data_IF_551080702754
#
_entry.id   IF_551080702754
#
_cell.length_a   1.000
_cell.length_b   1.000
_cell.length_c   1.000
_cell.angle_alpha   90.00
_cell.angle_beta   90.00
_cell.angle_gamma   90.00
#
_symmetry.space_group_name_H-M   'P 1'
#
loop_
_entity.id
_entity.type
_entity.pdbx_description
1 polymer ?
#
# COMPACT_ATOMS: atom_id res chain seq x y z
N UNK A 1 38.19 9.72 9.75
CA UNK A 1 37.13 9.35 8.09
C UNK A 1 36.12 10.03 8.45
N UNK A 2 35.32 10.52 7.51
CA UNK A 2 34.11 11.70 7.49
C UNK A 2 33.03 10.64 6.87
N UNK A 3 32.08 9.84 8.32
CA UNK A 3 31.21 9.26 8.60
C UNK A 3 30.18 8.98 7.19
N UNK A 4 30.36 8.68 6.10
CA UNK A 4 29.76 9.06 5.23
C UNK A 4 28.30 8.33 5.03
N UNK A 5 27.27 9.05 5.38
CA UNK A 5 25.97 8.30 5.61
C UNK A 5 25.29 7.88 4.02
N UNK A 6 25.13 6.65 4.35
CA UNK A 6 24.17 5.77 2.63
C UNK A 6 23.94 6.63 2.33
N UNK A 7 23.19 6.98 0.89
CA UNK A 7 22.16 7.38 0.21
C UNK A 7 21.67 6.71 -0.77
N UNK A 8 20.41 6.30 -0.10
CA UNK A 8 19.67 5.57 -0.86
C UNK A 8 18.92 6.25 -2.29
N UNK A 9 18.36 6.14 -3.33
CA UNK A 9 17.39 6.37 -4.44
C UNK A 9 16.36 5.50 -4.57
N UNK A 10 15.28 5.81 -4.05
CA UNK A 10 14.17 5.38 -4.05
C UNK A 10 13.53 6.17 -5.56
N UNK A 11 13.08 5.24 -6.20
CA UNK A 11 13.06 5.61 -7.59
C UNK A 11 10.95 4.62 -7.91
N UNK A 12 10.18 5.88 -8.42
CA UNK A 12 9.31 4.80 -8.71
C UNK A 12 8.15 5.40 -9.93
N UNK A 13 7.46 4.70 -10.20
CA UNK A 13 6.60 5.17 -11.07
C UNK A 13 5.05 5.14 -11.44
N UNK A 14 4.06 6.26 -10.67
CA UNK A 14 2.83 6.44 -10.27
C UNK A 14 2.00 7.36 -11.29
N UNK A 15 1.22 7.10 -10.76
CA UNK A 15 0.00 8.28 -11.17
C UNK A 15 -0.46 9.15 -9.97
N UNK A 16 -1.20 10.43 -10.38
CA UNK A 16 -1.82 11.74 -9.76
C UNK A 16 -2.82 10.57 -8.79
N UNK A 17 -3.43 9.75 -9.47
CA UNK A 17 -4.78 9.41 -8.25
C UNK A 17 -4.30 8.75 -7.06
N UNK A 18 -2.71 8.62 -6.77
CA UNK A 18 -2.26 7.51 -5.54
C UNK A 18 -1.63 8.80 -4.75
N UNK A 19 -1.60 8.34 -3.31
CA UNK A 19 -1.43 9.00 -2.50
C UNK A 19 -0.42 8.71 -1.39
N UNK A 20 0.21 7.21 -2.01
CA UNK A 20 1.05 6.27 -1.58
C UNK A 20 2.54 7.06 -0.90
N UNK A 21 2.75 8.26 -1.76
CA UNK A 21 4.25 9.27 -1.40
C UNK A 21 3.91 9.82 -0.23
N UNK A 22 2.62 10.22 -0.02
CA UNK A 22 2.81 11.40 1.31
C UNK A 22 2.36 10.53 2.09
N UNK A 23 1.02 9.59 1.92
CA UNK A 23 0.62 8.72 2.97
C UNK A 23 1.93 7.54 3.84
N UNK A 24 2.63 7.19 2.71
CA UNK A 24 3.37 6.03 2.81
C UNK A 24 4.63 5.98 2.79
N UNK A 25 5.35 6.07 1.73
CA UNK A 25 7.00 6.41 1.52
C UNK A 25 7.52 7.22 2.16
N UNK A 26 7.16 8.75 1.85
CA UNK A 26 7.98 9.55 2.64
C UNK A 26 7.98 9.21 4.09
N UNK A 27 6.69 9.28 4.42
CA UNK A 27 6.54 8.91 6.50
C UNK A 27 7.81 7.63 6.63
N UNK A 28 7.39 6.13 5.95
CA UNK A 28 8.32 5.32 5.92
C UNK A 28 10.48 6.15 6.15
N UNK A 29 10.57 6.51 5.21
CA UNK A 29 11.82 6.85 4.43
C UNK A 29 12.20 7.57 6.06
N UNK A 30 11.52 8.78 6.32
CA UNK A 30 11.53 9.86 7.18
C UNK A 30 11.68 8.70 8.66
N UNK A 31 10.84 7.97 9.21
CA UNK A 31 10.95 6.92 10.07
C UNK A 31 12.74 6.45 10.24
N UNK A 32 12.76 6.37 9.27
CA UNK A 32 14.30 5.27 8.86
C UNK A 32 15.15 6.35 8.94
N UNK A 33 15.57 7.72 8.69
CA UNK A 33 16.80 8.29 8.83
C UNK A 33 16.43 9.62 10.29
N UNK A 34 15.45 9.36 10.87
CA UNK A 34 15.20 9.26 12.64
C UNK A 34 16.05 8.07 13.25
N UNK A 35 16.01 7.05 12.43
CA UNK A 35 16.52 5.88 13.51
C UNK A 35 17.67 5.20 12.85
N UNK A 36 18.36 5.67 11.95
CA UNK A 36 19.49 5.41 11.28
C UNK A 36 19.89 6.40 10.45
N UNK A 37 21.52 6.01 9.76
CA UNK A 37 22.38 6.88 9.26
C UNK A 37 22.09 6.90 7.75
N UNK A 38 20.83 6.09 7.31
CA UNK A 38 20.55 6.41 5.90
C UNK A 38 20.01 7.35 5.59
N UNK A 39 20.13 7.86 4.06
CA UNK A 39 19.43 9.18 3.40
C UNK A 39 18.78 9.02 2.17
N UNK A 40 17.50 9.11 2.36
CA UNK A 40 16.63 9.26 1.23
C UNK A 40 16.64 10.27 0.28
N UNK A 41 16.75 10.08 -1.42
CA UNK A 41 16.43 10.25 -2.31
C UNK A 41 15.27 9.98 -2.98
N UNK A 42 14.11 10.76 -3.73
CA UNK A 42 13.51 10.26 -4.11
C UNK A 42 13.22 10.90 -5.76
N UNK A 43 12.70 9.65 -6.68
CA UNK A 43 12.59 10.15 -7.90
C UNK A 43 11.34 9.64 -8.02
N UNK A 44 10.38 10.00 -8.50
CA UNK A 44 9.00 9.93 -8.86
C UNK A 44 8.95 10.23 -10.13
N UNK A 45 8.76 9.46 -11.12
CA UNK A 45 8.19 9.38 -12.57
C UNK A 45 6.81 9.58 -12.82
N UNK A 46 5.96 10.59 -12.92
CA UNK A 46 4.40 10.70 -13.13
C UNK A 46 3.66 11.73 -14.23
N UNK A 47 2.58 11.54 -14.57
CA UNK A 47 1.76 12.39 -15.49
C UNK A 47 0.88 13.30 -14.19
N UNK A 48 1.11 13.63 -13.02
CA UNK A 48 0.43 14.38 -12.04
C UNK A 48 0.43 16.15 -12.75
N UNK A 49 -0.55 16.80 -12.12
CA UNK A 49 -0.54 18.02 -12.03
C UNK A 49 0.22 18.71 -11.57
N UNK A 50 1.08 20.17 -11.63
CA UNK A 50 2.04 20.94 -10.92
C UNK A 50 1.10 20.71 -9.54
N UNK A 51 0.13 21.15 -9.42
CA UNK A 51 -0.79 21.30 -8.13
C UNK A 51 -0.59 20.09 -6.90
N UNK A 52 -0.27 18.80 -7.76
CA UNK A 52 -0.54 17.56 -7.40
C UNK A 52 0.94 17.78 -6.72
N UNK A 53 2.02 17.63 -7.61
CA UNK A 53 3.77 17.68 -7.76
C UNK A 53 3.80 18.46 -6.65
N UNK A 54 3.08 19.46 -6.22
CA UNK A 54 3.69 20.49 -5.22
C UNK A 54 3.15 19.96 -4.10
N UNK A 55 2.23 19.06 -3.66
CA UNK A 55 1.72 18.69 -2.45
C UNK A 55 2.97 17.78 -1.81
N UNK A 56 3.46 16.76 -3.15
CA UNK A 56 4.48 16.14 -2.68
C UNK A 56 5.62 16.27 -2.63
N UNK A 57 6.21 17.59 -3.06
CA UNK A 57 7.82 18.42 -2.75
C UNK A 57 7.48 18.94 -1.58
N UNK A 58 6.53 19.70 -1.57
CA UNK A 58 6.08 19.87 0.34
C UNK A 58 6.45 19.11 1.31
N UNK A 59 6.00 18.02 1.40
CA UNK A 59 5.88 17.03 2.34
C UNK A 59 7.00 16.48 2.18
N UNK A 60 7.54 15.92 1.26
CA UNK A 60 8.92 15.42 0.96
C UNK A 60 10.00 16.48 1.93
N UNK A 61 10.27 18.18 1.41
CA UNK A 61 11.26 19.23 2.51
C UNK A 61 10.34 18.93 3.61
N UNK A 62 9.63 18.96 4.17
CA UNK A 62 8.77 19.06 6.09
C UNK A 62 9.78 17.87 6.07
N UNK A 63 9.61 16.49 5.46
CA UNK A 63 10.69 15.42 6.18
C UNK A 63 11.92 14.69 6.00
N UNK A 64 12.41 16.24 5.59
CA UNK A 64 13.85 16.00 4.91
C UNK A 64 14.64 15.33 3.92
N UNK A 65 13.18 14.98 2.97
CA UNK A 65 13.81 14.38 2.08
C UNK A 65 14.25 14.97 0.77
N UNK A 66 15.04 14.23 -0.18
CA UNK A 66 15.13 15.24 -1.03
C UNK A 66 14.52 14.51 -2.28
N UNK A 67 13.61 15.17 -2.64
CA UNK A 67 12.54 14.77 -3.74
C UNK A 67 12.63 15.51 -5.15
N UNK A 68 12.49 14.53 -6.86
CA UNK A 68 12.87 14.75 -7.68
C UNK A 68 11.25 14.38 -8.57
N UNK A 69 10.58 15.04 -9.10
CA UNK A 69 9.69 14.50 -10.15
C UNK A 69 10.06 14.77 -11.82
N UNK A 70 9.72 13.72 -12.69
CA UNK A 70 10.26 13.62 -13.40
C UNK A 70 8.18 13.48 -14.77
N UNK A 71 8.42 13.98 -15.32
CA UNK A 71 7.11 13.77 -16.05
C UNK A 71 7.40 13.62 -17.06
N UNK A 72 6.07 12.10 -16.89
CA UNK A 72 5.86 10.68 -18.12
C UNK A 72 5.11 11.62 -19.48
N UNK A 73 5.80 11.67 -20.63
CA UNK A 73 4.62 12.19 -21.41
C UNK A 73 3.82 10.94 -21.51
N UNK A 74 2.24 11.80 -21.60
CA UNK A 74 1.05 11.05 -22.15
C UNK A 74 0.77 10.98 -23.74
N UNK A 75 1.59 12.07 -24.61
CA UNK A 75 0.97 12.39 -26.02
C UNK A 75 2.19 12.30 -26.62
N UNK A 76 1.70 11.96 -28.40
CA UNK A 76 0.10 11.62 -28.84
C UNK A 76 -0.19 11.17 -28.59
N UNK A 77 0.44 9.51 -28.38
CA UNK A 77 -0.07 8.10 -27.86
C UNK A 77 0.46 8.00 -25.91
N UNK A 78 -0.12 7.57 -24.99
CA UNK A 78 0.71 7.17 -23.75
C UNK A 78 1.68 6.29 -23.96
N UNK A 79 1.08 4.95 -24.77
CA UNK A 79 2.62 4.09 -24.65
C UNK A 79 3.57 4.70 -25.35
N UNK A 80 3.82 5.35 -25.65
CA UNK A 80 5.22 5.74 -26.63
C UNK A 80 5.36 6.76 -25.69
N UNK A 81 4.50 7.95 -25.41
CA UNK A 81 5.36 8.74 -24.41
C UNK A 81 5.46 7.87 -23.24
N UNK A 82 5.61 6.66 -22.69
CA UNK A 82 6.18 5.78 -21.59
C UNK A 82 7.47 5.48 -21.71
N UNK A 83 7.24 4.73 -23.21
CA UNK A 83 8.90 4.22 -23.60
C UNK A 83 9.78 5.58 -23.98
N UNK A 84 9.35 7.12 -24.46
CA UNK A 84 10.32 8.01 -24.45
C UNK A 84 10.62 8.03 -23.23
N UNK A 85 9.66 7.94 -22.31
CA UNK A 85 10.13 8.81 -20.81
C UNK A 85 11.08 7.83 -19.88
N UNK A 86 10.73 6.21 -20.37
CA UNK A 86 11.79 5.01 -20.24
C UNK A 86 13.38 5.62 -20.41
N UNK A 87 13.73 5.70 -21.92
CA UNK A 87 14.76 6.07 -22.63
C UNK A 87 15.67 6.75 -21.92
N UNK A 88 14.87 8.12 -21.24
CA UNK A 88 15.21 9.62 -20.97
C UNK A 88 15.57 9.25 -19.46
N UNK A 89 14.82 8.62 -18.63
CA UNK A 89 15.08 8.25 -17.21
C UNK A 89 16.04 7.63 -17.23
N UNK A 90 16.55 6.35 -17.93
CA UNK A 90 17.88 6.01 -18.03
C UNK A 90 19.02 6.84 -17.96
N UNK A 91 19.33 7.83 -18.61
CA UNK A 91 20.59 8.84 -18.78
C UNK A 91 20.33 9.32 -17.49
N UNK A 92 19.02 9.96 -17.28
CA UNK A 92 19.05 10.39 -15.98
C UNK A 92 19.18 10.57 -14.93
N UNK A 93 19.00 8.81 -14.37
CA UNK A 93 18.70 8.25 -13.59
C UNK A 93 20.95 8.24 -13.04
N UNK A 94 21.44 7.43 -14.39
CA UNK A 94 22.89 7.02 -14.31
C UNK A 94 23.64 8.92 -14.08
N UNK A 95 23.35 9.40 -14.73
CA UNK A 95 23.91 11.19 -14.22
C UNK A 95 23.41 11.34 -12.83
N UNK A 96 22.21 10.80 -12.07
CA UNK A 96 21.71 11.46 -11.19
C UNK A 96 23.18 10.39 -9.66
N UNK A 97 22.42 9.32 -9.76
CA UNK A 97 23.31 8.59 -9.36
C UNK A 97 25.04 8.73 -8.77
N UNK A 98 25.56 8.85 -10.81
CA UNK A 98 26.99 9.71 -10.03
C UNK A 98 27.26 11.31 -9.69
N UNK A 99 25.81 11.93 -9.88
CA UNK A 99 26.39 13.60 -9.09
C UNK A 99 26.01 13.30 -7.85
N UNK A 100 25.00 12.72 -7.64
CA UNK A 100 24.48 12.70 -5.84
C UNK A 100 25.59 11.20 -5.03
N UNK A 101 26.15 10.79 -5.43
CA UNK A 101 26.91 9.70 -5.29
C UNK A 101 25.84 8.77 -4.07
N UNK A 102 25.21 8.48 -4.99
CA UNK A 102 24.15 7.21 -4.23
C UNK A 102 24.79 6.20 -4.27
N UNK A 103 24.65 5.59 -2.69
CA UNK A 103 25.09 4.14 -2.73
C UNK A 103 24.34 2.76 -2.88
N UNK A 104 22.90 3.35 -2.62
CA UNK A 104 21.83 2.46 -2.97
C UNK A 104 20.87 2.32 -4.04
N UNK A 105 20.79 2.22 -4.92
CA UNK A 105 19.75 2.09 -6.04
C UNK A 105 18.60 0.96 -5.99
N UNK A 106 17.36 1.92 -5.15
CA UNK A 106 16.01 1.06 -5.09
C UNK A 106 14.67 0.86 -6.00
N UNK A 107 14.79 0.56 -6.83
CA UNK A 107 13.80 1.16 -8.10
C UNK A 107 12.61 -0.20 -7.20
N UNK A 108 11.60 0.73 -7.27
CA UNK A 108 10.16 -0.04 -6.95
C UNK A 108 9.52 -0.55 -7.92
N UNK A 109 8.83 -1.70 -8.06
CA UNK A 109 7.86 -2.06 -9.57
C UNK A 109 8.86 -2.24 -10.30
N UNK A 110 7.72 -2.71 -11.42
CA UNK A 110 8.39 -3.30 -12.88
C UNK A 110 9.14 -2.57 -13.84
N UNK A 111 8.25 -0.81 -13.97
CA UNK A 111 9.00 -0.10 -14.84
C UNK A 111 10.31 0.65 -14.27
N UNK A 112 10.57 1.07 -13.00
CA UNK A 112 11.72 1.12 -12.62
C UNK A 112 12.62 0.58 -12.60
N UNK A 113 12.31 -1.02 -12.39
CA UNK A 113 13.14 -2.07 -12.56
C UNK A 113 13.88 -1.92 -13.66
N UNK A 114 12.65 -1.75 -14.75
CA UNK A 114 13.21 -1.99 -16.18
C UNK A 114 14.27 -1.01 -16.66
N UNK A 115 14.11 0.42 -15.59
CA UNK A 115 15.32 1.20 -16.46
C UNK A 115 16.49 1.40 -15.14
N UNK A 116 16.84 0.69 -14.24
CA UNK A 116 17.72 0.13 -13.47
C UNK A 116 18.56 -0.64 -13.78
N UNK A 117 17.60 -1.98 -15.29
CA UNK A 117 18.06 -3.37 -15.95
C UNK A 117 19.37 -2.71 -16.79
N UNK A 118 18.81 -1.47 -17.42
CA UNK A 118 19.39 -0.88 -18.50
C UNK A 118 20.62 0.14 -17.74
N UNK A 119 20.65 0.02 -16.56
CA UNK A 119 22.19 1.96 -16.27
C UNK A 119 23.17 0.78 -16.17
N UNK A 120 24.21 1.71 -16.16
CA UNK A 120 25.66 1.63 -16.49
C UNK A 120 25.73 0.78 -15.18
N UNK A 121 27.34 -0.12 -15.15
CA UNK A 121 28.11 -0.17 -14.22
C UNK A 121 28.27 0.46 -12.95
N UNK A 122 27.83 1.00 -12.11
CA UNK A 122 28.68 1.99 -11.22
C UNK A 122 28.97 1.21 -9.76
N UNK A 123 29.68 2.38 -8.87
CA UNK A 123 29.66 1.55 -7.33
C UNK A 123 28.41 2.11 -6.53
N UNK A 124 27.42 0.99 -6.71
CA UNK A 124 26.30 1.27 -6.03
C UNK A 124 25.60 0.10 -6.36
N UNK A 125 24.78 -0.51 -4.74
CA UNK A 125 24.04 -1.29 -4.79
C UNK A 125 22.62 -1.80 -5.07
N UNK A 126 22.40 -2.67 -5.65
CA UNK A 126 20.69 -2.48 -5.55
C UNK A 126 19.64 -2.99 -4.82
N UNK A 127 18.84 -2.88 -4.02
CA UNK A 127 17.70 -3.09 -3.21
C UNK A 127 16.41 -3.21 -4.25
N UNK A 128 15.80 -4.30 -4.49
CA UNK A 128 14.60 -4.39 -5.42
C UNK A 128 13.85 -4.16 -4.34
N UNK A 129 12.72 -3.23 -4.80
CA UNK A 129 11.39 -2.99 -3.93
C UNK A 129 10.46 -3.61 -4.44
N UNK A 130 10.31 -5.18 -4.55
CA UNK A 130 9.57 -6.46 -5.37
C UNK A 130 7.98 -5.58 -4.09
N UNK A 131 7.44 -4.82 -4.79
CA UNK A 131 5.76 -4.00 -3.92
C UNK A 131 4.61 -4.45 -4.67
N UNK A 132 4.36 -6.07 -4.03
CA UNK A 132 3.78 -6.75 -4.78
C UNK A 132 3.82 -7.70 -5.87
N UNK A 133 2.31 -7.85 -6.55
CA UNK A 133 2.97 -8.48 -8.03
C UNK A 133 2.70 -7.87 -9.18
N UNK A 134 2.93 -6.87 -9.25
CA UNK A 134 2.28 -5.51 -9.97
C UNK A 134 1.68 -5.92 -11.66
N UNK A 135 2.42 -6.84 -12.20
CA UNK A 135 2.06 -7.34 -13.38
C UNK A 135 1.02 -8.81 -13.27
N UNK A 136 1.07 -9.67 -12.73
CA UNK A 136 0.12 -9.87 -12.03
C UNK A 136 -1.48 -9.92 -11.59
N UNK A 137 -1.16 -8.34 -10.73
CA UNK A 137 -2.50 -7.61 -10.59
C UNK A 137 -2.96 -7.47 -11.77
N UNK A 138 -2.57 -6.74 -13.06
CA UNK A 138 -2.66 -6.06 -14.06
C UNK A 138 -3.81 -7.78 -14.90
N UNK A 139 -3.05 -8.87 -14.74
CA UNK A 139 -3.85 -9.87 -15.59
C UNK A 139 -4.74 -10.23 -14.70
N UNK A 140 -4.69 -10.14 -13.24
CA UNK A 140 -6.39 -10.38 -12.59
C UNK A 140 -7.48 -9.20 -12.74
N UNK A 141 -7.31 -8.27 -12.98
CA UNK A 141 -7.89 -6.96 -12.70
C UNK A 141 -8.43 -6.06 -13.95
N UNK A 142 -7.41 -6.41 -14.38
CA UNK A 142 -7.01 -5.51 -15.72
C UNK A 142 -7.07 -5.89 -17.53
N UNK A 143 -7.27 -6.97 -17.21
CA UNK A 143 -7.26 -7.68 -18.86
C UNK A 143 -5.89 -7.85 -19.24
N UNK A 144 -4.88 -7.88 -18.48
CA UNK A 144 -3.86 -8.47 -19.26
C UNK A 144 -3.42 -9.64 -19.75
N UNK A 145 -3.42 -10.15 -20.58
CA UNK A 145 -3.37 -11.91 -21.18
C UNK A 145 -1.62 -12.21 -20.70
N UNK A 146 -1.76 -13.06 -20.37
CA UNK A 146 -0.52 -13.84 -19.98
C UNK A 146 0.33 -14.05 -20.80
N UNK A 147 -0.02 -14.65 -22.08
CA UNK A 147 0.41 -14.57 -23.73
C UNK A 147 1.11 -13.99 -24.42
N UNK A 148 0.53 -12.38 -23.69
CA UNK A 148 0.56 -11.33 -24.31
C UNK A 148 2.45 -11.41 -24.42
N UNK A 149 2.84 -10.47 -25.75
CA UNK A 149 4.63 -10.43 -25.43
C UNK A 149 4.60 -8.77 -24.19
N UNK A 150 3.71 -7.92 -24.22
CA UNK A 150 4.27 -7.06 -23.16
C UNK A 150 3.70 -7.62 -21.69
N UNK A 151 3.31 -8.81 -21.65
CA UNK A 151 3.18 -9.56 -20.30
C UNK A 151 4.60 -10.15 -19.92
N UNK A 152 5.06 -11.06 -20.97
CA UNK A 152 6.25 -12.00 -21.27
C UNK A 152 7.26 -10.74 -21.13
N UNK A 153 7.23 -10.19 -21.75
CA UNK A 153 8.43 -9.12 -21.67
C UNK A 153 8.61 -8.40 -20.61
N UNK A 154 7.62 -8.01 -19.69
CA UNK A 154 7.88 -7.10 -18.59
C UNK A 154 8.02 -7.84 -17.69
N UNK A 155 7.81 -9.80 -17.43
CA UNK A 155 7.76 -10.28 -16.50
C UNK A 155 9.38 -10.95 -16.77
N UNK A 156 10.18 -10.92 -17.92
CA UNK A 156 11.39 -11.33 -17.92
C UNK A 156 12.43 -9.86 -17.82
N UNK A 157 12.00 -8.93 -17.65
CA UNK A 157 12.33 -7.55 -16.96
C UNK A 157 12.47 -7.16 -15.50
N UNK A 158 11.55 -8.28 -14.55
CA UNK A 158 11.50 -8.43 -13.23
C UNK A 158 12.19 -9.40 -12.97
N UNK A 159 12.01 -10.39 -13.30
CA UNK A 159 13.15 -11.82 -13.51
C UNK A 159 14.39 -11.22 -13.12
N UNK A 160 15.28 -10.32 -14.37
CA UNK A 160 16.32 -9.79 -14.72
C UNK A 160 16.89 -9.23 -13.53
N UNK A 161 15.77 -7.81 -12.72
CA UNK A 161 15.63 -7.62 -11.37
C UNK A 161 16.22 -8.08 -10.21
N UNK A 162 15.13 -9.33 -9.95
CA UNK A 162 15.09 -10.31 -9.23
C UNK A 162 16.60 -10.74 -9.31
N UNK A 163 17.41 -11.86 -10.32
CA UNK A 163 18.50 -12.14 -9.98
C UNK A 163 19.83 -11.02 -9.79
N UNK A 164 19.48 -9.88 -10.63
CA UNK A 164 20.85 -8.78 -10.38
C UNK A 164 21.05 -7.75 -9.41
N UNK A 165 19.54 -8.15 -9.00
CA UNK A 165 19.42 -7.05 -7.00
C UNK A 165 20.14 -7.87 -5.95
N UNK A 166 20.92 -7.37 -5.37
CA UNK A 166 21.67 -7.59 -4.19
C UNK A 166 20.85 -8.18 -3.45
N UNK A 167 19.55 -7.20 -2.94
CA UNK A 167 18.87 -7.79 -2.24
C UNK A 167 17.04 -7.06 -2.63
N UNK A 168 16.71 -7.72 -2.26
CA UNK A 168 14.81 -7.58 -2.35
C UNK A 168 14.18 -7.96 -1.36
N UNK A 169 13.18 -6.84 -1.57
CA UNK A 169 12.76 -6.66 -0.52
C UNK A 169 10.77 -6.90 -0.98
N UNK A 170 9.92 -7.16 -0.22
CA UNK A 170 8.49 -7.70 -0.47
C UNK A 170 7.73 -7.36 0.74
N UNK A 171 6.19 -7.36 0.28
CA UNK A 171 4.81 -6.91 1.35
C UNK A 171 4.63 -8.43 2.50
N UNK A 172 4.99 -9.24 1.64
CA UNK A 172 4.73 -10.94 2.38
C UNK A 172 5.76 -11.68 2.08
N UNK A 173 5.66 -13.05 2.95
CA UNK A 173 6.58 -14.28 2.99
C UNK A 173 5.91 -14.89 1.58
N UNK A 174 4.82 -14.92 0.91
CA UNK A 174 4.64 -15.28 -0.08
C UNK A 174 4.83 -14.88 -1.10
N UNK A 175 4.79 -13.91 -1.08
CA UNK A 175 5.95 -12.75 -2.19
C UNK A 175 7.24 -13.50 -2.45
N UNK A 176 7.88 -14.06 -1.24
CA UNK A 176 9.00 -14.58 -1.67
C UNK A 176 9.13 -16.10 -1.96
N UNK A 177 7.98 -17.02 -1.55
CA UNK A 177 8.02 -18.18 -2.18
C UNK A 177 7.75 -18.10 -3.80
N UNK A 178 6.86 -16.81 -4.18
CA UNK A 178 6.26 -16.79 -5.43
C UNK A 178 7.81 -16.17 -6.70
N UNK A 179 8.40 -15.38 -5.76
CA UNK A 179 9.56 -14.68 -7.05
C UNK A 179 10.40 -16.50 -6.71
N UNK A 180 11.05 -16.89 -6.07
CA UNK A 180 12.07 -17.90 -5.31
C UNK A 180 11.39 -19.18 -6.14
N UNK A 181 10.27 -19.68 -6.76
CA UNK A 181 9.80 -20.26 -7.43
C UNK A 181 10.59 -19.94 -9.28
N UNK A 182 10.34 -18.46 -9.12
CA UNK A 182 11.51 -18.02 -10.02
C UNK A 182 12.24 -18.50 -10.70
N UNK A 183 13.37 -17.74 -9.90
CA UNK A 183 14.81 -17.30 -9.78
C UNK A 183 15.38 -18.73 -9.09
N UNK A 184 15.31 -19.86 -8.21
CA UNK A 184 15.69 -20.30 -7.30
C UNK A 184 15.91 -20.53 -6.08
N UNK A 185 15.51 -21.37 -5.09
CA UNK A 185 16.08 -21.05 -4.02
C UNK A 185 17.42 -20.91 -3.52
N UNK A 186 17.78 -20.54 -3.88
CA UNK A 186 19.62 -20.06 -3.77
C UNK A 186 19.61 -18.43 -3.53
N UNK A 187 18.59 -18.23 -4.04
CA UNK A 187 18.39 -16.83 -3.70
C UNK A 187 17.52 -16.60 -2.29
N UNK A 188 17.04 -16.95 -1.34
CA UNK A 188 16.61 -17.26 -0.43
C UNK A 188 16.91 -15.76 0.62
N UNK A 189 18.12 -15.85 1.27
CA UNK A 189 19.56 -15.19 1.46
C UNK A 189 19.43 -14.04 1.44
N UNK A 190 18.55 -13.31 0.16
CA UNK A 190 18.83 -11.95 -0.84
C UNK A 190 17.18 -11.25 0.03
N UNK A 191 16.44 -12.13 0.50
CA UNK A 191 14.91 -11.63 0.25
C UNK A 191 14.58 -10.92 2.15
N UNK A 192 13.48 -10.32 1.88
CA UNK A 192 13.17 -9.80 3.43
C UNK A 192 11.82 -9.11 3.55
N UNK A 193 10.84 -9.72 4.57
CA UNK A 193 9.78 -8.74 4.17
C UNK A 193 10.08 -7.59 5.19
N UNK A 194 9.12 -6.16 4.46
CA UNK A 194 9.14 -5.40 5.22
C UNK A 194 7.39 -5.04 5.18
N UNK A 195 7.43 -3.88 6.60
CA UNK A 195 6.37 -4.29 6.55
C UNK A 195 5.40 -2.74 5.84
N UNK A 196 4.06 -2.54 5.72
CA UNK A 196 3.73 -0.92 5.66
C UNK A 196 3.33 -0.27 6.95
N UNK A 197 4.19 0.76 6.97
CA UNK A 197 3.66 1.29 8.76
C UNK A 197 2.62 2.50 8.52
N UNK A 198 2.15 3.09 9.58
CA UNK A 198 0.91 4.08 9.56
C UNK A 198 1.39 4.97 11.09
N UNK A 199 1.50 6.11 10.93
CA UNK A 199 1.92 7.30 12.47
C UNK A 199 0.34 6.89 13.17
N UNK A 200 0.77 6.50 14.10
CA UNK A 200 0.21 6.15 15.41
C UNK A 200 -0.74 7.10 15.81
N UNK A 201 -0.34 8.16 15.98
CA UNK A 201 -0.30 9.34 16.79
C UNK A 201 -1.80 9.92 15.25
N UNK A 202 -1.63 9.95 14.54
CA UNK A 202 -1.93 10.36 13.55
C UNK A 202 -2.90 9.33 13.26
N UNK A 203 -3.28 8.36 12.69
CA UNK A 203 -4.21 7.56 13.12
C UNK A 203 -4.30 7.09 14.86
N UNK A 204 -5.62 7.44 15.55
CA UNK A 204 -6.11 7.09 16.37
C UNK A 204 -7.25 7.81 17.08
N UNK A 205 -8.37 7.16 18.01
CA UNK A 205 -9.75 7.49 17.86
C UNK A 205 -9.61 8.75 18.49
N UNK A 206 -10.78 9.55 18.03
CA UNK A 206 -11.05 10.51 18.60
C UNK A 206 -12.79 11.21 18.88
N UNK A 207 -13.38 11.05 20.24
CA UNK A 207 -14.56 11.35 20.11
C UNK A 207 -15.51 12.04 20.24
N UNK A 208 -14.71 13.47 20.25
CA UNK A 208 -15.08 14.49 19.52
C UNK A 208 -15.80 14.84 18.32
N UNK A 209 -14.26 14.09 17.31
CA UNK A 209 -14.70 13.62 15.94
C UNK A 209 -15.58 12.56 15.71
N UNK A 210 -15.56 11.83 16.55
CA UNK A 210 -16.73 10.74 16.20
C UNK A 210 -18.48 11.50 16.33
N UNK A 211 -18.31 12.14 17.39
CA UNK A 211 -19.71 12.81 17.81
C UNK A 211 -20.21 13.70 16.49
N UNK A 212 -19.18 14.99 16.15
CA UNK A 212 -19.32 15.83 15.36
C UNK A 212 -19.68 15.13 14.06
N UNK A 213 -18.91 13.81 13.53
CA UNK A 213 -19.02 13.47 12.14
C UNK A 213 -20.60 12.62 11.96
N UNK A 214 -20.88 11.83 13.08
CA UNK A 214 -22.10 10.99 13.08
C UNK A 214 -23.46 12.15 13.25
N UNK A 215 -23.08 13.22 13.62
CA UNK A 215 -24.32 14.34 14.03
C UNK A 215 -24.55 14.88 12.10
N UNK A 216 -23.10 14.51 11.73
CA UNK A 216 -23.26 15.51 10.12
C UNK A 216 -24.03 14.37 8.82
N UNK A 217 -24.66 12.79 9.78
CA UNK A 217 -25.21 11.73 9.13
C UNK A 217 -26.53 11.58 9.72
N UNK A 218 -26.94 12.37 10.40
CA UNK A 218 -28.08 11.96 11.29
C UNK A 218 -28.05 10.30 11.96
N UNK A 219 -26.91 10.46 12.43
CA UNK A 219 -26.07 9.02 13.38
C UNK A 219 -26.57 9.37 14.47
N UNK A 220 -27.02 8.18 15.35
CA UNK A 220 -26.75 8.15 16.85
C UNK A 220 -26.12 7.52 17.33
N UNK A 221 -25.41 7.39 18.49
CA UNK A 221 -24.89 6.88 19.26
C UNK A 221 -24.90 5.47 19.18
N UNK A 222 -25.93 4.81 19.21
CA UNK A 222 -27.12 3.01 19.04
C UNK A 222 -26.96 3.02 17.65
N UNK A 223 -27.34 3.76 16.90
CA UNK A 223 -27.05 3.20 15.34
C UNK A 223 -25.34 2.96 15.39
N UNK A 224 -25.50 1.55 13.98
CA UNK A 224 -24.24 1.03 13.72
C UNK A 224 -23.64 1.84 12.23
N UNK A 225 -22.67 2.36 12.64
CA UNK A 225 -21.99 2.93 11.22
C UNK A 225 -20.65 2.14 10.61
N UNK A 226 -20.96 1.51 9.51
CA UNK A 226 -19.68 0.97 8.69
C UNK A 226 -19.18 2.31 8.08
N UNK A 227 -17.90 1.34 7.80
CA UNK A 227 -16.98 2.13 7.29
C UNK A 227 -15.87 1.47 6.04
N UNK A 228 -15.84 2.20 4.46
CA UNK A 228 -14.97 1.73 3.79
C UNK A 228 -13.91 2.77 3.67
N UNK A 229 -13.20 2.30 3.42
CA UNK A 229 -11.69 3.52 3.34
C UNK A 229 -10.99 3.23 2.27
N UNK A 230 -10.68 3.80 0.64
CA UNK A 230 -10.09 3.80 -0.23
C UNK A 230 -10.54 3.65 -1.41
N UNK A 231 -9.65 3.59 -2.61
CA UNK A 231 -10.90 3.22 -4.08
C UNK A 231 -11.69 2.07 -4.35
N UNK A 232 -11.99 2.54 -5.34
CA UNK A 232 -13.04 1.44 -5.58
C UNK A 232 -12.82 0.83 -6.98
N UNK A 233 -12.86 -0.47 -7.25
CA UNK A 233 -12.73 -0.53 -8.31
C UNK A 233 -12.50 -2.72 -8.20
N UNK A 234 -11.91 -3.29 -9.28
CA UNK A 234 -12.61 -4.95 -9.77
C UNK A 234 -11.90 -5.35 -8.09
N UNK A 235 -11.34 -5.17 -7.78
CA UNK A 235 -10.45 -5.59 -6.23
C UNK A 235 -10.79 -5.38 -5.25
N UNK A 236 -11.81 -4.53 -5.20
CA UNK A 236 -11.93 -4.40 -3.72
C UNK A 236 -13.54 -4.21 -3.89
N UNK A 237 -14.44 -5.66 -2.71
CA UNK A 237 -14.76 -5.92 -2.74
C UNK A 237 -16.79 -5.10 -2.90
N UNK A 238 -16.73 -5.10 -3.41
CA UNK A 238 -17.76 -4.20 -3.61
C UNK A 238 -19.62 -4.65 -3.61
N UNK A 239 -19.29 -5.62 -4.28
CA UNK A 239 -20.84 -6.25 -4.18
C UNK A 239 -20.83 -7.07 -2.69
N UNK A 240 -19.75 -7.80 -2.01
CA UNK A 240 -19.67 -8.39 -0.85
C UNK A 240 -20.26 -7.38 0.26
N UNK A 241 -19.62 -6.01 0.10
CA UNK A 241 -19.72 -4.99 1.16
C UNK A 241 -21.29 -4.75 1.17
N UNK A 242 -21.42 -3.95 -0.30
CA UNK A 242 -23.01 -3.92 -0.33
C UNK A 242 -24.06 -4.79 0.13
N UNK A 243 -23.93 -6.17 -0.19
CA UNK A 243 -24.65 -7.13 0.36
C UNK A 243 -24.74 -7.38 1.91
N UNK A 244 -23.51 -7.45 2.59
CA UNK A 244 -23.47 -7.84 3.99
C UNK A 244 -24.38 -6.48 4.41
N UNK A 245 -23.93 -5.21 3.90
CA UNK A 245 -24.92 -4.19 4.75
C UNK A 245 -26.26 -4.07 4.43
N UNK A 246 -26.76 -4.14 3.30
CA UNK A 246 -27.64 -4.53 2.73
C UNK A 246 -28.77 -5.32 3.85
N UNK A 247 -28.48 -6.72 3.90
CA UNK A 247 -28.44 -7.86 5.06
C UNK A 247 -28.77 -7.02 6.44
N UNK A 248 -27.92 -6.23 6.66
CA UNK A 248 -27.98 -6.02 8.17
C UNK A 248 -28.78 -5.14 8.22
N UNK A 249 -28.92 -4.19 7.82
CA UNK A 249 -29.52 -2.61 7.57
C UNK A 249 -31.38 -3.50 7.50
N UNK A 250 -31.59 -4.52 6.64
CA UNK A 250 -32.52 -5.15 6.52
C UNK A 250 -33.40 -5.59 8.31
N UNK A 251 -32.41 -5.47 8.84
CA UNK A 251 -32.51 -6.03 10.68
C UNK A 251 -32.46 -4.63 11.11
N UNK A 252 -31.43 -3.47 10.74
CA UNK A 252 -31.43 -3.12 11.83
C UNK A 252 -31.54 -1.55 10.68
N UNK A 253 -32.71 -0.56 10.45
CA UNK A 253 -32.91 0.04 9.38
C UNK A 253 -32.39 1.39 9.92
N UNK A 254 -31.62 1.65 11.07
CA UNK A 254 -30.91 3.15 11.26
C UNK A 254 -29.73 3.12 10.84
N UNK A 255 -28.96 1.54 10.42
CA UNK A 255 -27.60 1.26 10.27
C UNK A 255 -27.32 2.22 8.78
N UNK A 256 -26.23 2.89 9.08
CA UNK A 256 -25.49 3.59 8.28
C UNK A 256 -24.25 3.24 7.46
N UNK A 257 -23.75 3.44 6.26
CA UNK A 257 -22.44 3.36 5.60
C UNK A 257 -21.87 4.50 5.09
N UNK A 258 -20.55 4.86 5.58
CA UNK A 258 -19.87 5.85 4.83
C UNK A 258 -18.47 5.01 4.34
N UNK A 259 -18.46 5.68 2.98
CA UNK A 259 -17.60 5.29 1.79
C UNK A 259 -16.63 6.33 1.92
N UNK A 260 -15.39 6.00 2.04
CA UNK A 260 -14.41 7.56 1.86
C UNK A 260 -13.84 6.81 0.43
N UNK A 261 -13.83 7.82 -0.61
CA UNK A 261 -13.27 7.66 -1.94
C UNK A 261 -12.33 8.69 -2.88
N UNK A 262 -11.23 8.38 -3.43
CA UNK A 262 -11.58 8.87 -4.19
C UNK A 262 -11.65 9.14 -5.66
N UNK A 263 -12.46 7.96 -5.96
CA UNK A 263 -13.23 7.77 -6.80
C UNK A 263 -14.72 7.75 -6.70
N UNK A 264 -15.12 8.26 -6.13
CA UNK A 264 -16.81 8.74 -5.99
C UNK A 264 -17.75 8.34 -7.06
N UNK A 265 -17.32 8.47 -8.33
CA UNK A 265 -18.10 7.90 -9.36
C UNK A 265 -18.21 6.58 -9.64
N UNK A 266 -17.74 6.00 -9.86
CA UNK A 266 -17.32 4.48 -9.31
C UNK A 266 -18.83 3.98 -8.69
N UNK A 267 -19.45 4.42 -8.00
CA UNK A 267 -21.13 4.41 -7.41
C UNK A 267 -21.97 4.79 -7.79
N UNK A 268 -21.43 5.94 -8.67
CA UNK A 268 -23.26 6.02 -9.59
C UNK A 268 -23.87 4.93 -9.89
N UNK A 269 -25.11 5.01 -9.74
CA UNK A 269 -26.29 3.86 -10.48
C UNK A 269 -25.93 2.66 -9.58
N UNK A 270 -24.97 2.16 -8.84
CA UNK A 270 -24.96 1.05 -8.29
C UNK A 270 -25.20 0.92 -6.91
N UNK A 271 -25.61 1.92 -5.99
CA UNK A 271 -26.37 1.66 -4.41
C UNK A 271 -27.50 1.63 -5.26
N UNK A 272 -28.39 0.56 -4.52
CA UNK A 272 -30.12 0.11 -4.32
C UNK A 272 -30.68 1.50 -3.81
N UNK A 273 -31.76 2.11 -4.75
CA UNK A 273 -32.50 3.36 -4.06
C UNK A 273 -32.90 3.26 -2.85
N UNK A 274 -33.48 2.23 -2.15
CA UNK A 274 -33.52 1.68 -0.62
C UNK A 274 -32.27 1.88 0.17
N UNK A 275 -31.42 1.98 -0.11
CA UNK A 275 -30.15 2.19 0.85
C UNK A 275 -29.75 3.83 0.23
N UNK A 276 -29.91 4.61 -0.42
CA UNK A 276 -29.53 6.07 -0.68
C UNK A 276 -29.75 7.00 0.56
N UNK A 277 -30.77 6.62 1.63
CA UNK A 277 -30.39 7.69 2.40
C UNK A 277 -29.74 7.31 3.64
N UNK A 278 -28.90 5.94 3.23
CA UNK A 278 -28.33 5.34 4.55
C UNK A 278 -26.49 5.02 4.07
N UNK A 279 -26.23 5.23 2.87
CA UNK A 279 -25.12 4.82 2.33
C UNK A 279 -24.59 6.18 1.82
N UNK A 280 -23.87 6.97 2.71
CA UNK A 280 -23.01 8.30 2.45
C UNK A 280 -21.38 7.79 1.46
N UNK A 281 -20.94 8.43 0.31
CA UNK A 281 -19.95 8.30 -0.45
C UNK A 281 -19.36 10.01 -0.47
N UNK A 282 -18.11 10.28 0.29
CA UNK A 282 -17.79 11.23 0.44
C UNK A 282 -16.21 11.03 0.12
N UNK A 283 -15.76 12.33 -0.91
CA UNK A 283 -14.38 12.61 -0.90
C UNK A 283 -13.46 13.14 0.07
N UNK A 284 -12.55 12.95 0.50
CA UNK A 284 -11.98 13.81 1.46
C UNK A 284 -10.48 13.95 1.92
N UNK A 285 -10.09 15.27 2.47
CA UNK A 285 -8.45 14.81 2.23
C UNK A 285 -8.23 14.11 3.12
N UNK A 286 -6.84 13.72 2.72
CA UNK A 286 -6.14 12.48 3.80
C UNK A 286 -5.97 12.67 5.40
N UNK A 287 -5.91 13.86 5.64
CA UNK A 287 -5.92 14.81 7.38
C UNK A 287 -7.17 14.09 8.07
N UNK A 288 -8.43 14.24 6.86
CA UNK A 288 -9.88 14.27 7.75
C UNK A 288 -10.13 12.69 7.68
N UNK A 289 -9.39 11.64 7.43
CA UNK A 289 -9.87 10.26 6.99
C UNK A 289 -9.92 9.62 8.86
N UNK A 290 -9.28 9.83 9.45
CA UNK A 290 -9.11 9.44 11.05
C UNK A 290 -9.77 10.01 11.45
N UNK A 291 -10.50 11.67 11.66
CA UNK A 291 -11.92 11.87 11.85
C UNK A 291 -13.18 10.93 11.86
N UNK A 292 -13.30 10.83 10.26
CA UNK A 292 -14.05 10.23 9.40
C UNK A 292 -14.11 8.52 10.23
N UNK A 293 -12.68 7.85 10.52
CA UNK A 293 -12.74 6.41 11.20
C UNK A 293 -13.12 6.39 12.66
N UNK A 294 -12.94 7.46 13.15
CA UNK A 294 -13.62 7.68 14.79
C UNK A 294 -14.89 7.63 14.46
N UNK A 295 -15.58 8.00 13.58
CA UNK A 295 -17.14 7.80 13.47
C UNK A 295 -17.57 6.65 13.59
N UNK A 296 -16.47 5.89 12.86
CA UNK A 296 -17.03 4.09 12.58
C UNK A 296 -17.34 3.05 13.98
N UNK A 297 -18.21 2.10 13.76
CA UNK A 297 -18.11 0.77 14.25
C UNK A 297 -17.71 -0.06 13.65
N UNK A 298 -17.74 -0.43 12.29
CA UNK A 298 -16.93 -1.74 12.05
C UNK A 298 -16.21 -1.21 10.38
N UNK A 299 -15.11 -1.54 10.21
CA UNK A 299 -15.02 -1.38 8.50
C UNK A 299 -14.67 -2.55 7.71
N UNK A 300 -14.81 -2.27 6.54
CA UNK A 300 -14.74 -3.23 5.55
C UNK A 300 -13.41 -3.26 4.96
N UNK A 301 -12.95 -4.32 5.13
CA UNK A 301 -11.11 -4.29 4.43
C UNK A 301 -11.30 -5.65 3.42
N UNK A 302 -12.41 -5.89 2.31
CA UNK A 302 -12.82 -6.81 1.52
C UNK A 302 -11.83 -6.84 0.24
N UNK A 303 -11.15 -7.74 -0.19
CA UNK A 303 -10.01 -7.59 -1.54
C UNK A 303 -10.97 -9.47 -2.06
N UNK A 304 -11.17 -9.04 -3.72
CA UNK A 304 -10.69 -10.40 -4.45
C UNK A 304 -9.24 -11.24 -3.97
N UNK A 305 -9.37 -12.55 -3.47
CA UNK A 305 -8.14 -13.11 -3.24
C UNK A 305 -7.81 -13.77 -4.25
N UNK A 306 -7.52 -13.11 -5.55
CA UNK A 306 -6.57 -13.16 -6.46
C UNK A 306 -4.96 -13.96 -6.70
N UNK A 307 -4.52 -14.14 -7.40
CA UNK A 307 -3.03 -14.85 -7.34
C UNK A 307 -2.26 -13.41 -6.95
N UNK A 308 -2.36 -12.33 -7.42
CA UNK A 308 -2.02 -11.11 -7.24
C UNK A 308 -2.17 -10.62 -6.46
N UNK A 309 -2.82 -11.06 -5.03
CA UNK A 309 -3.37 -10.08 -3.80
C UNK A 309 -1.88 -11.40 -3.01
N UNK A 310 -1.71 -12.63 -2.88
CA UNK A 310 -0.64 -13.36 -2.45
C UNK A 310 0.53 -11.86 -2.31
N UNK A 311 1.03 -10.75 -2.90
CA UNK A 311 1.93 -9.76 -2.24
C UNK A 311 1.67 -8.60 -1.68
N UNK A 312 0.53 -8.81 -1.42
CA UNK A 312 -0.42 -7.26 -0.88
C UNK A 312 -0.41 -7.28 0.41
N UNK A 313 0.32 -6.29 1.27
CA UNK A 313 0.00 -6.02 2.72
C UNK A 313 -0.93 -4.87 2.61
N UNK A 314 -2.84 -4.99 2.80
CA UNK A 314 -2.98 -3.92 2.89
C UNK A 314 -3.08 -2.99 3.37
N UNK A 315 -2.73 -1.84 3.37
CA UNK A 315 -2.46 -0.72 4.18
C UNK A 315 -3.73 -0.07 5.34
N UNK A 316 -4.98 0.18 4.62
CA UNK A 316 -5.97 -0.04 5.24
C UNK A 316 -5.94 -0.90 6.65
N UNK A 317 -5.76 -1.78 6.72
CA UNK A 317 -6.08 -2.65 8.27
C UNK A 317 -5.22 -1.86 9.13
N UNK A 318 -3.91 -1.41 8.56
CA UNK A 318 -2.93 -0.46 9.54
C UNK A 318 -3.85 1.01 9.94
N UNK A 319 -4.61 1.01 9.61
CA UNK A 319 -5.32 2.15 9.54
C UNK A 319 -6.63 1.94 10.28
N UNK A 320 -6.99 1.12 10.40
CA UNK A 320 -8.31 0.55 10.56
C UNK A 320 -7.86 -0.13 12.13
N UNK A 321 -6.74 -0.90 12.25
CA UNK A 321 -6.56 -1.60 13.94
C UNK A 321 -6.11 -0.50 14.62
N UNK A 322 -5.17 0.63 13.64
CA UNK A 322 -5.14 2.15 14.75
C UNK A 322 -6.18 2.89 15.08
N UNK A 323 -6.87 3.15 14.18
CA UNK A 323 -8.27 3.10 15.08
C UNK A 323 -9.29 2.75 15.91
N UNK A 324 -8.70 1.27 16.17
CA UNK A 324 -9.35 0.31 17.50
C UNK A 324 -10.68 0.02 16.77
N UNK A 325 -10.80 -0.13 15.12
CA UNK A 325 -12.14 -0.81 14.71
C UNK A 325 -12.37 -2.38 14.53
N UNK A 326 -13.34 -2.77 14.82
CA UNK A 326 -13.47 -4.23 14.32
C UNK A 326 -13.61 -4.02 13.18
N UNK A 327 -13.14 -5.46 12.35
CA UNK A 327 -13.20 -5.39 10.28
C UNK A 327 -13.00 -6.92 10.27
N UNK A 328 -14.10 -6.46 8.97
CA UNK A 328 -14.39 -7.52 8.07
C UNK A 328 -13.27 -7.53 6.97
N UNK A 329 -12.39 -8.38 7.17
CA UNK A 329 -11.07 -8.45 5.99
C UNK A 329 -10.59 -9.38 4.84
N UNK A 330 -10.63 -9.85 4.12
CA UNK A 330 -10.54 -11.05 2.92
C UNK A 330 -9.59 -11.75 3.92
N UNK A 331 -9.60 -12.90 4.09
CA UNK A 331 -9.14 -14.22 3.71
C UNK A 331 -7.97 -14.47 3.12
N UNK A 332 -6.87 -14.58 2.66
CA UNK A 332 -6.08 -14.87 1.38
C UNK A 332 -5.63 -13.93 0.95
N UNK A 333 -4.93 -12.48 1.71
CA UNK A 333 -4.64 -11.60 1.36
C UNK A 333 -2.83 -11.34 1.88
N UNK A 334 -1.93 -11.80 1.08
CA UNK A 334 -0.38 -11.64 1.60
C UNK A 334 -0.59 -12.39 2.87
N UNK A 335 0.10 -11.92 3.91
CA UNK A 335 0.29 -12.50 5.13
C UNK A 335 -0.79 -12.20 6.21
N UNK A 336 -1.38 -11.35 5.65
CA UNK A 336 -2.52 -9.98 6.63
C UNK A 336 -3.95 -11.31 7.55
N UNK A 337 -3.74 -12.17 7.01
CA UNK A 337 -4.78 -13.81 7.28
C UNK A 337 -4.25 -13.96 8.87
N UNK A 338 -2.74 -14.33 8.93
CA UNK A 338 -1.88 -14.70 9.76
C UNK A 338 -1.94 -13.79 10.84
N UNK A 339 -2.05 -12.29 10.70
CA UNK A 339 -2.04 -11.26 11.77
C UNK A 339 -3.24 -11.21 12.22
N UNK A 340 -4.72 -11.06 11.12
CA UNK A 340 -6.04 -10.84 12.03
C UNK A 340 -7.18 -12.28 12.66
N UNK A 341 -6.15 -13.26 12.44
CA UNK A 341 -6.47 -14.16 13.30
C UNK A 341 -6.46 -14.17 14.83
N UNK A 342 -4.91 -13.55 15.00
CA UNK A 342 -4.98 -12.89 16.48
C UNK A 342 -5.76 -11.62 16.93
N UNK A 343 -6.01 -11.02 16.10
CA UNK A 343 -6.80 -9.75 16.38
C UNK A 343 -8.04 -9.71 17.04
N UNK A 344 -8.53 -9.47 17.92
CA UNK A 344 -10.10 -9.69 18.56
C UNK A 344 -11.05 -8.73 17.16
N UNK A 345 -12.42 -9.08 17.11
CA UNK A 345 -12.99 -8.26 16.50
C UNK A 345 -12.71 -8.32 15.59
N UNK A 346 -12.13 -9.04 14.68
CA UNK A 346 -11.81 -9.16 13.23
C UNK A 346 -12.19 -10.53 12.46
N UNK A 347 -13.19 -10.14 11.48
CA UNK A 347 -14.28 -11.32 10.98
C UNK A 347 -12.65 -11.58 9.73
N UNK A 348 -12.51 -12.65 9.28
CA UNK A 348 -11.54 -13.22 8.11
C UNK A 348 -13.00 -13.57 7.07
N UNK A 349 -13.32 -13.04 5.74
CA UNK A 349 -14.16 -12.91 4.98
C UNK A 349 -13.20 -13.89 3.87
N UNK A 350 -14.25 -15.38 3.78
CA UNK A 350 -13.96 -16.38 2.70
C UNK A 350 -14.50 -16.42 2.12
N UNK A 351 -14.11 -15.74 0.70
CA UNK A 351 -14.91 -15.77 -0.56
C UNK A 351 -15.39 -16.94 -1.27
N UNK A 352 -14.67 -18.35 -0.71
CA UNK A 352 -15.38 -19.30 -1.47
C UNK A 352 -16.67 -19.93 -0.85
N UNK A 353 -16.91 -19.55 0.37
CA UNK A 353 -18.16 -20.11 1.58
C UNK A 353 -19.16 -19.35 0.98
N UNK A 354 -20.35 -20.13 0.29
CA UNK A 354 -21.69 -19.84 0.11
C UNK A 354 -22.18 -19.16 1.76
N UNK A 355 -22.25 -19.11 2.69
CA UNK A 355 -22.77 -18.55 4.08
C UNK A 355 -21.89 -17.12 4.54
N UNK A 356 -20.20 -16.84 3.40
CA UNK A 356 -19.60 -15.77 3.75
C UNK A 356 -20.53 -14.18 4.45
N UNK A 357 -21.33 -14.20 3.80
CA UNK A 357 -22.26 -13.11 3.59
C UNK A 357 -22.85 -13.27 5.15
N UNK A 358 -23.57 -14.10 5.46
CA UNK A 358 -24.63 -14.43 6.37
C UNK A 358 -23.75 -14.44 7.48
N UNK A 359 -22.46 -15.05 7.83
CA UNK A 359 -21.89 -15.00 9.10
C UNK A 359 -20.87 -13.79 9.06
N UNK A 360 -20.89 -12.96 8.06
CA UNK A 360 -20.38 -11.71 8.32
C UNK A 360 -21.63 -10.75 9.08
N UNK A 361 -22.89 -10.64 8.46
CA UNK A 361 -23.67 -10.24 9.40
C UNK A 361 -24.13 -10.96 10.70
N UNK A 362 -23.95 -11.69 11.02
CA UNK A 362 -24.15 -12.59 12.12
C UNK A 362 -23.43 -11.93 12.84
N UNK A 363 -21.59 -11.79 12.46
CA UNK A 363 -20.61 -11.44 13.41
C UNK A 363 -20.69 -10.08 13.68
N UNK A 364 -21.58 -8.62 12.85
CA UNK A 364 -21.61 -7.48 13.49
C UNK A 364 -22.77 -7.68 14.35
N UNK A 365 -24.00 -8.36 14.21
CA UNK A 365 -25.01 -8.44 14.94
C UNK A 365 -24.98 -8.98 16.13
N UNK A 366 -23.60 -9.70 16.73
CA UNK A 366 -22.89 -10.45 17.62
C UNK A 366 -22.06 -9.22 18.39
N UNK A 367 -21.58 -7.86 17.35
CA UNK A 367 -20.40 -7.15 18.06
C UNK A 367 -21.09 -6.93 19.45
N UNK A 368 -20.33 -7.19 20.74
CA UNK A 368 -21.24 -6.47 21.88
C UNK A 368 -19.91 -5.61 22.18
N UNK A 369 -19.42 -5.36 23.56
CA UNK A 369 -18.87 -4.46 23.67
C UNK A 369 -17.14 -4.59 22.91
N UNK A 370 -17.05 -3.96 22.26
CA UNK A 370 -15.60 -3.68 21.63
C UNK A 370 -14.56 -3.34 22.19
N UNK A 371 -13.62 -4.25 22.16
CA UNK A 371 -12.37 -4.05 22.82
C UNK A 371 -11.35 -3.35 21.95
N UNK A 372 -11.95 -1.87 21.69
CA UNK A 372 -10.98 -0.77 20.95
C UNK A 372 -9.33 -1.04 21.31
N UNK A 373 -8.95 -0.65 22.31
CA UNK A 373 -7.95 -0.57 22.96
C UNK A 373 -7.06 -2.02 22.35
N UNK A 374 -7.71 -3.09 22.51
CA UNK A 374 -7.15 -3.88 22.09
C UNK A 374 -6.41 -4.18 20.62
N UNK A 375 -7.70 -3.63 19.88
CA UNK A 375 -7.94 -4.02 18.41
C UNK A 375 -6.16 -2.79 18.12
N UNK A 376 -6.48 -1.66 19.11
CA UNK A 376 -5.27 -0.94 18.64
C UNK A 376 -4.25 -1.21 18.94
N UNK A 377 -3.58 -1.75 20.12
CA UNK A 377 -2.69 -2.63 20.33
C UNK A 377 -1.86 -3.47 19.52
N UNK A 378 -2.66 -4.30 18.36
CA UNK A 378 -2.20 -5.33 17.72
C UNK A 378 -1.94 -4.00 16.69
N UNK A 379 -3.19 -3.26 16.46
CA UNK A 379 -2.65 -2.10 14.87
C UNK A 379 -1.45 -1.47 15.24
N UNK A 380 -0.99 -0.78 16.57
CA UNK A 380 0.56 -0.14 17.21
C UNK A 380 1.87 -1.84 16.75
N UNK A 381 1.21 -3.09 17.27
CA UNK A 381 2.62 -4.03 17.03
C UNK A 381 2.71 -4.37 15.41
N UNK A 382 1.81 -4.20 14.73
CA UNK A 382 1.75 -4.97 13.35
C UNK A 382 1.96 -3.88 12.53
N UNK A 383 1.64 -2.41 12.33
CA UNK A 383 1.25 -1.35 11.62
C UNK A 383 1.69 -0.09 11.85
N UNK A 384 2.94 -0.30 13.19
CA UNK A 384 3.34 1.17 13.61
C UNK A 384 4.08 1.84 12.75
N UNK A 385 4.64 3.20 12.04
CA UNK A 385 5.50 3.71 11.45
C UNK A 385 7.07 3.31 11.88
N UNK A 386 7.13 3.07 13.42
CA UNK A 386 8.40 2.36 13.88
C UNK A 386 8.79 1.05 13.60
N UNK A 387 7.96 0.37 13.54
CA UNK A 387 7.86 -1.41 13.19
C UNK A 387 8.16 -1.09 11.66
N UNK A 388 7.80 -0.62 11.07
CA UNK A 388 7.97 -0.42 9.64
C UNK A 388 9.41 0.01 9.81
N UNK A 389 9.43 1.15 9.89
CA UNK A 389 11.27 1.59 9.95
C UNK A 389 12.55 0.29 10.21
N UNK A 390 12.05 -0.28 11.59
CA UNK A 390 12.93 -1.24 11.99
C UNK A 390 13.74 -2.07 10.83
N UNK A 391 12.04 -2.56 10.58
CA UNK A 391 12.17 -3.89 9.10
C UNK A 391 12.87 -3.56 8.09
N UNK A 392 12.78 -1.95 7.41
CA UNK A 392 13.39 -0.96 6.48
C UNK A 392 14.94 -1.14 6.59
N UNK A 393 15.33 -0.91 8.27
CA UNK A 393 16.74 -0.78 8.69
C UNK A 393 16.99 -2.25 8.47
N UNK A 394 16.76 -3.20 9.15
CA UNK A 394 16.78 -4.47 8.70
C UNK A 394 17.41 -4.96 7.54
N UNK A 395 16.38 -4.98 6.79
CA UNK A 395 16.77 -5.10 5.40
C UNK A 395 18.18 -4.53 4.66
N UNK A 396 18.06 -3.31 5.06
CA UNK A 396 19.52 -2.17 4.39
C UNK A 396 20.36 -2.87 5.29
N UNK A 397 20.42 -2.91 6.42
CA UNK A 397 21.78 -3.25 6.87
C UNK A 397 22.59 -4.88 6.61
N UNK A 398 21.65 -5.80 6.44
CA UNK A 398 21.77 -6.67 5.71
C UNK A 398 22.44 -6.68 4.38
N UNK A 399 21.96 -5.46 3.82
CA UNK A 399 22.41 -5.19 2.42
C UNK A 399 23.73 -5.04 2.91
N UNK A 400 24.39 -3.96 3.49
CA UNK A 400 25.47 -3.71 3.68
C UNK A 400 26.56 -4.51 4.49
N UNK A 401 25.83 -5.48 5.34
CA UNK A 401 26.47 -6.13 5.80
C UNK A 401 27.40 -7.72 5.50
N UNK A 402 26.93 -7.84 4.13
CA UNK A 402 27.13 -9.13 3.11
C UNK A 402 27.56 -8.46 2.37
N UNK A 403 28.00 -7.05 2.72
CA UNK A 403 29.60 -6.84 1.37
C UNK A 403 30.53 -6.32 2.26
N UNK A 404 30.70 -6.25 3.47
CA UNK A 404 31.77 -6.46 4.82
C UNK A 404 31.75 -8.00 4.62
N UNK A 405 32.03 -9.03 4.16
CA UNK A 405 32.11 -10.85 4.33
C UNK A 405 32.35 -10.80 2.98
N UNK A 406 32.39 -9.96 2.16
CA UNK A 406 33.20 -10.37 0.58
C UNK A 406 34.75 -10.06 0.24
N UNK A 407 34.98 -11.51 0.52
CA UNK A 407 36.70 -11.90 0.57
C UNK A 407 37.41 -10.71 -0.77
N UNK A 408 37.98 -9.77 -0.30
CA UNK A 408 38.94 -9.13 -1.38
C UNK A 408 39.68 -10.40 -2.43
N UNK A 409 39.31 -10.37 -3.34
CA UNK A 409 40.06 -11.04 -4.27
C UNK A 409 40.93 -10.53 -5.00
#
# INVERSE_FOLDING_TARGET
MSSKFPKILFITWDGPQTSYMEGLFLPIFNAVQQQSDYQFHVIQFTWGTPERLAVTQRKAHELGITYTAKTILRKPNATFGSVFSLFKGIRFLNRYVKEHEIDIVMPRSTLPAFMVNRMGKGNFKILFDADGLALDERVDFSGLSRDSRQYRFLKSEEKKMLRKADSVITRSQKAIEIHLKTIGNENLEKFSVVSNGRNTDFFKPDLEQRTIVRSGFACSDTDRLFVYCGSLGAQYGWREMLEIFSRYHNRNQKAKFLILTGNPEFTYGKIPELLNKNIFVKKVPFEQVPNCLSAADVAFAIREPKYSMQGVAPIKLGEYLLMGLPTIASAGIGDSEDILTRVPDCFLFRHDQKSAIANAVTFVEQLGEVKHQVIREYGIRYFSMEKSAVSYIQSLNKLTDICSKSPQK
#
